data_IF_648290425330
#
_entry.id   IF_648290425330
#
_cell.length_a   1.000
_cell.length_b   1.000
_cell.length_c   1.000
_cell.angle_alpha   90.00
_cell.angle_beta   90.00
_cell.angle_gamma   90.00
#
_symmetry.space_group_name_H-M   'P 1'
#
loop_
_entity.id
_entity.type
_entity.pdbx_description
1 polymer ?
#
# COMPACT_ATOMS: atom_id res chain seq x y z
N UNK A 1 20.69 -0.42 -10.80
CA UNK A 1 19.32 -0.47 -10.57
C UNK A 1 19.31 -0.68 -9.83
N UNK A 2 18.63 0.63 -9.24
CA UNK A 2 18.56 1.40 -7.49
C UNK A 2 17.04 1.99 -7.89
N UNK A 3 15.90 1.45 -7.30
CA UNK A 3 14.67 1.79 -7.13
C UNK A 3 14.46 1.67 -5.59
N UNK A 4 15.02 2.24 -4.49
CA UNK A 4 14.67 3.03 -3.29
C UNK A 4 14.45 4.77 -3.22
N UNK A 5 13.66 5.01 -3.61
CA UNK A 5 13.74 6.42 -2.84
C UNK A 5 13.18 6.52 -1.52
N UNK A 6 14.45 7.01 -1.19
CA UNK A 6 13.55 7.23 0.76
C UNK A 6 13.37 8.49 0.81
N UNK A 7 11.92 8.44 1.41
CA UNK A 7 11.77 9.63 2.39
C UNK A 7 10.36 9.13 3.21
N UNK A 8 10.71 8.55 4.66
CA UNK A 8 10.14 8.74 5.85
C UNK A 8 8.41 8.18 5.53
N UNK A 9 8.26 7.01 6.03
CA UNK A 9 8.15 6.18 7.12
C UNK A 9 8.33 4.99 7.08
N UNK A 10 9.11 4.40 8.30
CA UNK A 10 9.04 3.20 8.88
C UNK A 10 7.52 3.14 9.37
N UNK A 11 6.52 3.17 7.86
CA UNK A 11 5.06 2.63 8.41
C UNK A 11 5.21 1.19 8.81
N UNK A 12 5.32 0.54 9.76
CA UNK A 12 4.26 -0.76 10.56
C UNK A 12 3.12 -0.42 10.53
N UNK A 13 2.49 0.53 9.05
CA UNK A 13 0.87 0.76 9.37
C UNK A 13 0.71 -0.43 8.49
N UNK A 14 -0.39 -1.16 8.85
CA UNK A 14 -1.35 -2.41 8.49
C UNK A 14 -2.93 -1.62 8.46
N UNK A 15 -3.02 -0.87 7.50
CA UNK A 15 -4.48 -0.33 7.12
C UNK A 15 -4.49 1.25 8.31
N UNK A 16 -5.20 2.13 7.48
CA UNK A 16 -5.28 3.31 7.87
C UNK A 16 -6.84 4.03 6.97
N UNK A 17 -7.48 5.16 7.28
CA UNK A 17 -8.62 5.74 6.88
C UNK A 17 -7.87 7.09 6.25
N UNK A 18 -7.49 6.75 4.89
CA UNK A 18 -7.00 7.80 4.15
C UNK A 18 -7.89 8.61 3.54
N UNK A 19 -7.69 10.04 3.32
CA UNK A 19 -8.12 11.34 2.98
C UNK A 19 -7.42 11.42 1.97
N UNK A 20 -7.20 11.21 0.56
CA UNK A 20 -6.67 11.74 -0.41
C UNK A 20 -6.50 12.99 -0.64
N UNK A 21 -5.69 13.35 -0.61
CA UNK A 21 -5.54 15.17 -1.08
C UNK A 21 -3.90 15.08 -2.04
N UNK A 22 -3.20 14.13 -2.61
CA UNK A 22 -2.37 13.90 -3.37
C UNK A 22 -1.88 12.48 -3.54
N UNK A 23 -0.92 11.94 -4.64
CA UNK A 23 -0.81 10.97 -4.71
C UNK A 23 0.16 10.04 -3.25
N UNK A 24 -0.23 9.05 -3.07
CA UNK A 24 0.34 8.49 -2.34
C UNK A 24 0.69 7.25 -2.38
N UNK A 25 1.95 6.58 -1.54
CA UNK A 25 2.11 5.03 -1.46
C UNK A 25 1.48 4.27 -0.43
N UNK A 26 0.61 3.21 -0.46
CA UNK A 26 0.57 1.54 0.22
C UNK A 26 1.25 0.83 -0.06
N UNK A 27 2.02 0.41 1.03
CA UNK A 27 2.77 -0.59 1.19
C UNK A 27 2.36 -1.75 1.92
N UNK A 28 2.67 -2.96 2.22
CA UNK A 28 2.97 -4.31 3.41
C UNK A 28 3.78 -3.66 4.14
N UNK A 29 3.36 -3.61 5.67
CA UNK A 29 4.84 -3.83 6.97
C UNK A 29 5.80 -4.20 6.16
N UNK A 30 6.99 -4.12 6.06
CA UNK A 30 8.24 -4.58 5.92
C UNK A 30 8.65 -4.74 4.57
N UNK A 31 7.58 -4.17 3.63
CA UNK A 31 8.14 -3.60 2.04
C UNK A 31 9.40 -2.43 1.96
N UNK A 32 9.82 -2.79 1.26
CA UNK A 32 10.57 -3.85 0.32
C UNK A 32 10.82 -5.41 0.52
N UNK A 33 11.24 -5.42 1.59
CA UNK A 33 11.17 -7.08 2.06
C UNK A 33 10.04 -7.95 3.01
N UNK A 34 10.01 -9.14 2.65
CA UNK A 34 8.77 -9.65 2.85
C UNK A 34 7.88 -9.31 3.87
N UNK A 35 6.70 -9.06 3.72
CA UNK A 35 5.68 -9.17 4.69
C UNK A 35 5.44 -9.94 5.90
N UNK A 36 5.15 -10.00 7.04
CA UNK A 36 5.06 -10.17 8.05
C UNK A 36 3.86 -11.28 8.27
N UNK A 37 3.97 -12.73 8.72
CA UNK A 37 2.79 -13.75 8.55
C UNK A 37 1.87 -13.60 9.25
N UNK A 38 0.11 -13.80 8.74
CA UNK A 38 -0.54 -13.46 9.72
C UNK A 38 -0.98 -12.05 9.85
N UNK A 39 -1.05 -10.93 9.11
CA UNK A 39 -1.25 -10.03 8.97
C UNK A 39 -2.59 -9.69 8.15
N UNK A 40 -3.52 -8.81 8.90
CA UNK A 40 -4.56 -8.40 8.11
C UNK A 40 -4.70 -7.15 8.12
N UNK A 41 -4.37 -6.51 6.84
CA UNK A 41 -4.20 -4.96 6.78
C UNK A 41 -5.67 -4.29 6.06
N UNK A 42 -6.55 -2.95 6.45
CA UNK A 42 -7.49 -2.41 5.80
C UNK A 42 -7.19 -1.24 5.70
N UNK A 43 -7.50 -0.88 4.19
CA UNK A 43 -7.25 0.36 3.83
C UNK A 43 -8.20 1.03 3.69
N UNK A 44 -9.26 1.94 4.39
CA UNK A 44 -10.31 3.02 3.13
C UNK A 44 -9.62 4.07 3.20
N UNK A 45 -9.99 4.17 1.88
CA UNK A 45 -9.32 5.44 0.87
C UNK A 45 -10.69 6.19 0.79
N UNK A 46 -10.51 7.27 0.82
CA UNK A 46 -11.58 8.73 0.40
C UNK A 46 -11.25 9.77 -0.65
N UNK A 47 -11.94 9.95 -1.32
CA UNK A 47 -11.64 11.13 -2.55
C UNK A 47 -11.86 12.86 -2.24
N UNK A 48 -11.16 13.42 -2.52
CA UNK A 48 -11.24 14.80 -2.12
C UNK A 48 -11.87 15.66 -2.00
N UNK A 49 -12.93 14.86 -3.02
CA UNK A 49 -14.42 15.41 -3.76
C UNK A 49 -15.55 14.44 -4.31
N UNK A 50 -16.78 15.25 -4.24
CA UNK A 50 -17.60 14.20 -4.51
C UNK A 50 -17.88 13.36 -5.76
N UNK A 51 -16.60 14.66 -7.36
CA UNK A 51 -16.92 13.83 -8.43
C UNK A 51 -15.37 13.20 -8.94
N UNK A 52 -14.54 13.05 -7.39
CA UNK A 52 -13.30 12.69 -7.56
C UNK A 52 -13.08 10.94 -7.61
N UNK A 53 -12.17 10.48 -8.43
CA UNK A 53 -12.35 9.13 -8.57
C UNK A 53 -10.87 8.80 -8.08
N UNK A 54 -10.71 7.58 -7.32
CA UNK A 54 -9.88 7.32 -7.01
C UNK A 54 -8.69 6.17 -8.14
N UNK A 55 -7.94 6.52 -8.33
CA UNK A 55 -6.63 5.69 -9.09
C UNK A 55 -5.65 4.70 -8.40
N UNK A 56 -5.52 3.29 -8.52
CA UNK A 56 -4.65 2.93 -7.85
C UNK A 56 -3.61 1.62 -9.36
N UNK A 57 -2.43 2.01 -8.96
CA UNK A 57 -1.88 1.47 -9.32
C UNK A 57 -0.78 0.68 -9.13
N UNK A 58 -0.46 -0.50 -9.38
CA UNK A 58 0.35 -1.62 -8.58
C UNK A 58 1.70 -1.06 -9.13
N UNK A 59 2.80 -1.29 -7.83
CA UNK A 59 4.49 -1.64 -8.75
C UNK A 59 4.07 -2.63 -9.51
N UNK A 60 5.39 -2.76 -10.32
CA UNK A 60 5.43 -3.98 -10.98
C UNK A 60 6.57 -5.14 -10.48
N UNK A 61 6.98 -4.32 -8.86
CA UNK A 61 7.72 -5.51 -8.46
C UNK A 61 6.53 -5.95 -7.32
N UNK A 62 5.25 -6.74 -7.45
CA UNK A 62 4.46 -6.91 -6.83
C UNK A 62 4.46 -8.61 -6.31
N UNK A 63 4.71 -9.43 -5.28
CA UNK A 63 5.39 -10.55 -4.88
C UNK A 63 3.77 -10.72 -3.66
N UNK A 64 3.13 -11.89 -4.01
CA UNK A 64 2.53 -12.44 -2.88
C UNK A 64 2.79 -14.26 -2.87
N UNK A 65 2.37 -14.83 -1.40
CA UNK A 65 3.01 -15.96 -1.52
C UNK A 65 1.63 -17.01 -2.87
N UNK A 66 1.90 -17.72 -3.54
CA UNK A 66 1.79 -18.92 -4.61
C UNK A 66 0.67 -19.77 -3.38
N UNK A 67 -0.09 -19.49 -2.85
CA UNK A 67 -1.72 -20.45 -2.21
C UNK A 67 -2.57 -20.16 -3.01
N UNK A 68 -3.24 -20.63 -3.60
CA UNK A 68 -4.59 -20.93 -4.65
C UNK A 68 -5.48 -20.22 -3.22
N UNK A 69 -5.52 -18.33 -3.65
CA UNK A 69 -6.59 -17.93 -2.62
C UNK A 69 -7.77 -18.39 -3.29
N UNK A 70 -8.43 -19.76 -2.20
CA UNK A 70 -9.89 -20.69 -2.53
C UNK A 70 -10.67 -19.83 -1.47
#
# INVERSE_FOLDING_TARGET
MECVFFFSFLSDKCGDNIRITSANYLTSPGYPVSYYPSQKCIWVITAPGPNQRILINFNPHFDLEDRECK
#
